data_IF_763381180021
#
_entry.id   IF_763381180021
#
_cell.length_a   1.000
_cell.length_b   1.000
_cell.length_c   1.000
_cell.angle_alpha   90.00
_cell.angle_beta   90.00
_cell.angle_gamma   90.00
#
_symmetry.space_group_name_H-M   'P 1'
#
loop_
_entity.id
_entity.type
_entity.pdbx_description
1 polymer ?
#
# COMPACT_ATOMS: atom_id res chain seq x y z
N UNK A 1 -25.30 -11.20 -7.61
CA UNK A 1 -24.05 -10.18 -8.39
C UNK A 1 -22.86 -10.23 -7.46
N UNK A 2 -21.89 -10.86 -7.91
CA UNK A 2 -20.57 -10.90 -7.11
C UNK A 2 -20.25 -9.27 -6.64
N UNK A 3 -19.30 -9.45 -5.89
CA UNK A 3 -18.64 -7.99 -5.61
C UNK A 3 -17.10 -8.28 -5.02
N UNK A 4 -16.03 -7.09 -4.73
CA UNK A 4 -14.94 -7.30 -4.76
C UNK A 4 -14.81 -6.01 -3.90
N UNK A 5 -13.69 -5.91 -2.78
CA UNK A 5 -13.16 -5.10 -2.46
C UNK A 5 -11.96 -4.65 -2.81
N UNK A 6 -11.89 -3.60 -3.56
CA UNK A 6 -10.51 -3.04 -4.08
C UNK A 6 -10.17 -2.01 -3.27
N UNK A 7 -8.95 -2.30 -3.12
CA UNK A 7 -7.95 -1.22 -1.96
C UNK A 7 -6.95 -0.34 -2.75
N UNK A 8 -7.48 0.83 -2.55
CA UNK A 8 -7.06 2.09 -3.32
C UNK A 8 -6.08 2.91 -2.04
N UNK A 9 -4.69 3.19 -2.66
CA UNK A 9 -3.56 3.40 -2.01
C UNK A 9 -3.06 5.02 -2.78
N UNK A 10 -2.89 6.22 -1.95
CA UNK A 10 -2.32 7.26 -3.10
C UNK A 10 -0.85 6.91 -2.42
N UNK A 11 -0.13 6.75 -3.87
CA UNK A 11 1.59 6.54 -3.59
C UNK A 11 2.09 8.00 -4.20
N UNK A 12 3.20 7.93 -3.82
CA UNK A 12 4.19 9.08 -4.81
C UNK A 12 4.30 8.61 -6.05
N UNK A 13 4.58 9.62 -7.10
CA UNK A 13 4.82 9.63 -8.07
C UNK A 13 6.56 8.81 -8.14
N UNK A 14 7.24 8.87 -9.49
CA UNK A 14 8.52 8.98 -9.41
C UNK A 14 9.41 9.74 -9.59
N UNK A 15 9.09 11.33 -9.67
CA UNK A 15 9.56 12.54 -9.50
C UNK A 15 9.14 13.41 -7.84
N UNK A 16 9.05 11.84 -6.77
CA UNK A 16 8.67 11.98 -5.48
C UNK A 16 7.80 13.59 -5.00
N UNK A 17 6.97 14.46 -6.07
CA UNK A 17 6.14 15.34 -5.85
C UNK A 17 4.95 14.93 -6.48
N UNK A 18 4.59 14.25 -7.44
CA UNK A 18 3.48 13.81 -7.53
C UNK A 18 2.73 12.85 -7.06
N UNK A 19 1.22 12.78 -6.17
CA UNK A 19 0.69 11.73 -6.01
C UNK A 19 -0.23 10.87 -7.22
N UNK A 20 0.14 9.56 -6.59
CA UNK A 20 -0.65 8.52 -8.28
C UNK A 20 -1.66 8.00 -6.84
N UNK A 21 -2.64 7.70 -7.57
CA UNK A 21 -4.10 6.53 -6.98
C UNK A 21 -3.81 5.75 -7.84
N UNK A 22 -3.50 4.83 -6.87
CA UNK A 22 -2.98 3.44 -6.95
C UNK A 22 -4.34 2.26 -6.39
N UNK A 23 -4.41 1.41 -6.98
CA UNK A 23 -5.03 -0.17 -6.89
C UNK A 23 -4.14 -1.31 -6.56
N UNK A 24 -4.17 -1.28 -5.16
CA UNK A 24 -3.38 -1.89 -4.40
C UNK A 24 -3.37 -3.70 -4.47
N UNK A 25 -4.73 -3.96 -4.25
CA UNK A 25 -4.92 -5.03 -3.51
C UNK A 25 -6.37 -5.44 -4.40
N UNK A 26 -6.94 -6.64 -4.36
CA UNK A 26 -8.69 -6.83 -4.42
C UNK A 26 -8.69 -7.99 -3.39
N UNK A 27 -9.43 -7.72 -2.70
CA UNK A 27 -10.26 -8.52 -1.60
C UNK A 27 -11.54 -9.19 -1.94
N UNK A 28 -11.58 -10.44 -1.87
CA UNK A 28 -12.79 -11.44 -2.72
C UNK A 28 -13.43 -11.56 -1.40
N UNK A 29 -15.24 -12.21 -1.51
CA UNK A 29 -16.27 -12.39 -0.36
C UNK A 29 -15.39 -13.03 0.59
N UNK A 30 -14.82 -13.93 0.31
CA UNK A 30 -14.31 -15.38 1.10
C UNK A 30 -12.65 -14.80 1.83
N UNK A 31 -12.43 -13.42 1.52
CA UNK A 31 -11.52 -12.41 2.27
C UNK A 31 -10.01 -12.96 1.73
N UNK A 32 -9.98 -13.44 0.63
CA UNK A 32 -8.70 -14.05 0.07
C UNK A 32 -8.36 -12.21 -0.70
N UNK A 33 -7.06 -11.99 -0.09
CA UNK A 33 -5.99 -10.78 -1.02
C UNK A 33 -5.06 -11.21 -2.19
N UNK A 34 -5.52 -10.77 -3.39
CA UNK A 34 -5.04 -11.07 -4.11
C UNK A 34 -4.10 -9.51 -4.62
N UNK A 35 -3.09 -9.42 -4.96
CA UNK A 35 -1.80 -8.82 -5.58
C UNK A 35 -2.37 -7.91 -7.22
N UNK A 36 -2.51 -6.59 -7.11
CA UNK A 36 -2.38 -5.98 -8.49
C UNK A 36 -0.79 -5.73 -8.35
N UNK A 37 -0.38 -6.62 -9.91
CA UNK A 37 0.80 -6.32 -9.87
C UNK A 37 1.24 -4.75 -10.29
N UNK A 38 2.73 -4.17 -9.75
CA UNK A 38 3.02 -3.34 -9.57
C UNK A 38 3.17 -2.39 -10.89
N UNK A 39 3.26 -2.44 -11.95
CA UNK A 39 3.44 -1.74 -13.19
C UNK A 39 1.85 -1.38 -13.89
N UNK A 40 1.37 -2.43 -12.60
CA UNK A 40 -0.17 -1.80 -13.24
C UNK A 40 -1.68 -1.56 -12.26
N UNK A 41 -0.40 -1.04 -10.77
CA UNK A 41 -1.10 -0.40 -9.88
C UNK A 41 -2.05 0.84 -9.99
N UNK A 42 -1.66 1.45 -11.00
CA UNK A 42 -2.09 3.03 -11.47
C UNK A 42 -3.16 3.14 -11.59
N UNK A 43 -4.09 3.61 -10.98
CA UNK A 43 -5.47 4.12 -11.81
C UNK A 43 -6.07 4.12 -12.70
N UNK A 44 -5.26 4.95 -13.67
CA UNK A 44 -4.93 5.21 -15.04
C UNK A 44 -5.34 3.88 -15.78
N UNK A 45 -4.57 2.74 -15.27
CA UNK A 45 -5.09 1.49 -16.13
C UNK A 45 -6.19 0.90 -15.63
N UNK A 46 -6.64 1.08 -14.72
CA UNK A 46 -8.15 0.65 -14.11
C UNK A 46 -9.61 1.70 -14.89
N UNK A 47 -9.54 1.98 -16.08
CA UNK A 47 -10.41 2.88 -16.65
C UNK A 47 -12.07 2.55 -16.02
N UNK A 48 -12.48 1.29 -16.14
CA UNK A 48 -13.83 1.44 -16.08
C UNK A 48 -13.94 1.59 -14.56
N UNK A 49 -12.95 1.22 -13.60
CA UNK A 49 -13.27 1.92 -12.21
C UNK A 49 -13.36 3.51 -11.88
N UNK A 50 -12.70 4.29 -12.91
CA UNK A 50 -12.27 5.43 -13.06
C UNK A 50 -13.85 6.36 -13.17
N UNK A 51 -14.56 5.73 -13.99
CA UNK A 51 -15.76 6.32 -14.10
C UNK A 51 -16.82 6.26 -13.83
N UNK A 52 -16.48 5.31 -12.23
CA UNK A 52 -17.56 4.62 -11.54
C UNK A 52 -17.86 6.50 -10.39
N UNK A 53 -18.96 6.60 -10.13
CA UNK A 53 -19.20 7.30 -8.98
C UNK A 53 -18.33 7.24 -7.34
N UNK A 54 -18.06 5.81 -6.99
CA UNK A 54 -17.42 5.19 -6.27
C UNK A 54 -16.09 5.74 -6.66
N UNK A 55 -15.18 5.51 -7.38
CA UNK A 55 -13.56 6.01 -7.75
C UNK A 55 -13.94 7.61 -7.12
N UNK A 56 -14.85 8.65 -7.53
CA UNK A 56 -14.88 9.79 -6.93
C UNK A 56 -15.24 10.22 -5.78
N UNK A 57 -15.61 9.56 -5.24
CA UNK A 57 -15.79 9.54 -3.41
C UNK A 57 -14.15 8.76 -2.57
N UNK A 58 -13.45 7.75 -3.47
CA UNK A 58 -12.34 7.34 -3.06
C UNK A 58 -11.23 8.36 -3.09
N UNK A 59 -11.05 9.50 -4.32
CA UNK A 59 -10.40 10.08 -4.55
C UNK A 59 -10.71 11.65 -3.94
N UNK A 60 -12.45 11.77 -3.44
CA UNK A 60 -12.35 12.88 -2.68
C UNK A 60 -11.69 12.34 -0.88
N UNK A 61 -11.74 11.15 -0.24
CA UNK A 61 -11.33 10.48 0.77
C UNK A 61 -9.78 10.45 1.17
N UNK A 62 -9.46 10.73 0.04
CA UNK A 62 -7.60 9.90 0.13
C UNK A 62 -6.91 11.60 -0.32
N UNK A 63 -6.84 12.05 0.48
CA UNK A 63 -5.94 13.33 0.81
C UNK A 63 -4.36 13.51 0.97
N UNK A 64 -3.20 12.25 1.58
CA UNK A 64 -2.44 12.51 1.99
C UNK A 64 -1.94 11.21 1.48
N UNK A 65 -0.35 11.37 1.38
CA UNK A 65 0.53 10.26 1.25
C UNK A 65 0.02 9.07 1.71
N UNK A 66 0.49 7.51 1.22
CA UNK A 66 0.07 6.54 2.10
C UNK A 66 -1.03 5.86 2.94
N UNK A 67 -2.22 7.22 2.29
CA UNK A 67 -3.08 6.74 3.12
C UNK A 67 -3.95 5.59 2.16
N UNK A 68 -4.84 4.73 2.99
CA UNK A 68 -5.83 3.96 1.98
C UNK A 68 -7.20 3.81 2.14
N UNK A 69 -7.82 3.53 1.67
CA UNK A 69 -9.43 3.31 1.50
C UNK A 69 -9.52 1.69 0.55
N UNK A 70 -10.25 1.36 1.70
CA UNK A 70 -11.09 -0.04 1.22
C UNK A 70 -12.58 0.01 1.08
N UNK A 71 -12.81 -0.68 -0.88
CA UNK A 71 -14.46 -0.15 -1.24
C UNK A 71 -14.73 -1.21 -1.56
N UNK A 72 -16.12 -1.58 -1.28
CA UNK A 72 -16.61 -2.93 -1.98
C UNK A 72 -17.22 -2.74 -3.44
N UNK A 73 -17.12 -3.25 -4.52
CA UNK A 73 -17.49 -2.43 -5.66
C UNK A 73 -18.03 -4.04 -6.45
N UNK A 74 -19.58 -3.69 -6.66
CA UNK A 74 -20.24 -5.00 -7.53
C UNK A 74 -19.63 -4.94 -8.85
N UNK A 75 -19.76 -6.09 -9.37
CA UNK A 75 -18.93 -6.64 -10.52
C UNK A 75 -19.99 -6.19 -11.47
N UNK A 76 -19.81 -5.47 -12.64
CA UNK A 76 -20.76 -5.06 -13.60
C UNK A 76 -20.25 -6.27 -15.10
N UNK A 77 -21.08 -6.36 -15.68
CA UNK A 77 -20.25 -7.18 -16.74
C UNK A 77 -19.03 -6.70 -17.46
N UNK A 78 -19.23 -5.14 -17.44
CA UNK A 78 -17.64 -4.64 -18.23
C UNK A 78 -16.48 -4.72 -16.93
N UNK A 79 -16.87 -4.66 -15.59
CA UNK A 79 -15.80 -5.11 -14.79
C UNK A 79 -15.36 -6.84 -14.56
N UNK A 80 -16.33 -7.63 -14.89
CA UNK A 80 -16.02 -8.71 -14.97
C UNK A 80 -15.39 -9.24 -16.09
N UNK A 81 -15.24 -8.51 -16.98
CA UNK A 81 -14.43 -8.60 -18.53
C UNK A 81 -13.19 -8.42 -18.18
N UNK A 82 -13.01 -7.62 -17.36
CA UNK A 82 -11.69 -7.09 -17.18
C UNK A 82 -10.97 -7.41 -16.08
N UNK A 83 -11.90 -8.36 -15.15
CA UNK A 83 -11.21 -8.64 -13.55
C UNK A 83 -11.34 -10.20 -13.28
N UNK A 84 -12.40 -10.51 -14.18
CA UNK A 84 -12.34 -12.01 -14.57
C UNK A 84 -12.28 -12.61 -15.35
N UNK A 85 -11.69 -14.20 -15.18
CA UNK A 85 -11.37 -14.88 -16.42
C UNK A 85 -12.45 -15.77 -17.02
N UNK A 86 -13.40 -15.78 -16.81
CA UNK A 86 -14.86 -16.48 -16.42
C UNK A 86 -14.55 -17.79 -16.58
N UNK A 87 -13.29 -18.59 -16.36
CA UNK A 87 -13.11 -19.52 -15.02
C UNK A 87 -13.24 -19.86 -13.48
N UNK A 88 -13.29 -18.62 -13.12
CA UNK A 88 -13.23 -17.94 -11.16
C UNK A 88 -12.02 -17.56 -11.02
N UNK A 89 -10.95 -17.42 -11.92
CA UNK A 89 -9.72 -16.78 -11.19
C UNK A 89 -9.86 -15.62 -11.57
N UNK A 90 -9.37 -14.63 -11.10
CA UNK A 90 -9.14 -13.01 -10.58
C UNK A 90 -7.64 -12.84 -11.90
N UNK A 91 -7.73 -11.95 -12.42
CA UNK A 91 -6.73 -10.96 -13.49
C UNK A 91 -7.01 -9.85 -13.54
N UNK A 92 -5.79 -9.36 -14.37
CA UNK A 92 -5.70 -7.61 -14.60
C UNK A 92 -4.87 -8.11 -15.78
N UNK A 93 -5.00 -7.27 -16.92
CA UNK A 93 -4.27 -7.40 -18.13
C UNK A 93 -4.47 -8.81 -18.52
N UNK A 94 -2.72 -9.07 -18.93
CA UNK A 94 -2.62 -10.48 -19.66
C UNK A 94 -2.18 -11.07 -17.76
N UNK A 95 -2.39 -11.14 -16.70
CA UNK A 95 -1.60 -11.54 -15.54
C UNK A 95 -2.86 -12.08 -14.53
N UNK A 96 -2.98 -13.31 -14.21
CA UNK A 96 -3.48 -13.82 -13.09
C UNK A 96 -3.07 -12.96 -11.80
N UNK A 97 -3.81 -13.06 -10.51
CA UNK A 97 -3.49 -12.22 -9.51
C UNK A 97 -2.87 -12.97 -8.25
N UNK A 98 -1.94 -12.85 -7.54
CA UNK A 98 -1.29 -13.84 -6.36
C UNK A 98 -2.26 -13.10 -5.61
N UNK A 99 -2.27 -14.60 -4.69
CA UNK A 99 -2.86 -14.09 -3.57
C UNK A 99 -1.47 -14.01 -2.55
N UNK A 100 -2.13 -12.95 -1.63
CA UNK A 100 -1.22 -12.91 -0.66
C UNK A 100 -1.38 -13.63 0.71
N UNK A 101 -0.42 -13.93 1.38
CA UNK A 101 -1.04 -14.92 2.33
C UNK A 101 0.03 -14.17 3.44
N UNK A 102 -0.91 -14.49 4.66
CA UNK A 102 -0.13 -13.38 5.32
C UNK A 102 0.85 -13.63 6.21
N UNK A 103 2.20 -14.23 5.79
CA UNK A 103 3.37 -14.38 5.81
C UNK A 103 3.88 -13.34 4.39
N UNK A 104 3.57 -13.14 3.75
CA UNK A 104 4.11 -11.87 2.78
C UNK A 104 3.79 -10.69 3.35
N UNK A 105 2.93 -10.19 3.70
CA UNK A 105 2.04 -8.70 4.11
C UNK A 105 2.99 -8.04 4.56
N UNK A 106 4.24 -8.51 5.22
CA UNK A 106 5.66 -7.92 6.17
C UNK A 106 6.74 -8.24 4.73
N UNK A 107 7.11 -8.86 4.17
CA UNK A 107 8.43 -9.03 3.39
C UNK A 107 8.79 -8.29 2.48
N UNK A 108 8.02 -7.33 1.58
CA UNK A 108 8.30 -6.96 0.11
C UNK A 108 8.37 -5.60 0.26
N UNK A 109 8.53 -4.59 0.89
CA UNK A 109 8.71 -2.76 1.24
C UNK A 109 9.18 -2.31 2.35
N UNK A 110 10.02 -3.11 3.16
CA UNK A 110 10.42 -2.23 4.66
C UNK A 110 11.53 -2.48 5.17
N UNK A 111 11.84 -3.87 5.21
CA UNK A 111 13.65 -4.37 5.28
C UNK A 111 14.44 -3.63 4.25
N UNK A 112 15.65 -3.92 4.05
CA UNK A 112 16.57 -3.36 3.37
C UNK A 112 16.87 -1.40 3.37
N UNK A 113 15.47 -0.94 3.33
CA UNK A 113 15.21 0.61 3.56
C UNK A 113 15.87 1.05 4.96
N UNK A 114 15.17 0.59 6.27
CA UNK A 114 15.21 1.04 7.24
C UNK A 114 16.59 0.74 8.08
N UNK A 115 16.71 -0.42 8.00
CA UNK A 115 18.20 -0.95 8.27
C UNK A 115 19.05 -0.62 7.67
N UNK A 116 19.26 -0.23 6.58
CA UNK A 116 20.27 0.54 5.77
C UNK A 116 20.28 2.29 6.12
N UNK A 117 19.03 2.88 6.69
CA UNK A 117 19.08 3.98 7.13
C UNK A 117 19.26 3.98 8.35
N UNK A 118 19.27 3.37 9.27
CA UNK A 118 20.02 3.08 10.10
C UNK A 118 21.36 2.79 10.82
N UNK A 119 21.89 1.66 9.85
CA UNK A 119 23.22 1.65 9.88
C UNK A 119 23.91 3.38 9.51
N UNK A 120 23.33 3.97 8.43
CA UNK A 120 24.26 5.07 7.87
C UNK A 120 23.81 6.32 8.86
N UNK A 121 22.72 6.06 9.77
CA UNK A 121 22.24 6.73 11.43
C UNK A 121 23.56 6.72 11.93
N UNK A 122 24.01 5.17 12.54
CA UNK A 122 24.21 4.86 13.37
C UNK A 122 26.03 5.22 12.87
N UNK A 123 26.46 4.81 11.68
CA UNK A 123 27.70 5.15 11.12
C UNK A 123 28.30 6.85 11.53
N UNK A 124 27.16 7.62 10.80
CA UNK A 124 27.29 9.33 11.01
C UNK A 124 27.66 9.67 12.30
N UNK A 125 26.86 9.26 13.19
CA UNK A 125 26.60 9.71 15.05
C UNK A 125 27.86 8.62 15.23
N UNK A 126 28.64 7.34 15.33
CA UNK A 126 29.47 7.34 15.55
C UNK A 126 30.79 8.22 15.36
N UNK A 127 30.76 8.70 14.45
CA UNK A 127 31.42 9.84 13.68
C UNK A 127 31.52 11.28 14.68
N UNK A 128 30.78 11.35 15.16
CA UNK A 128 30.16 13.04 15.80
C UNK A 128 29.80 12.88 16.74
N UNK A 129 29.46 12.02 17.72
CA UNK A 129 28.63 11.53 19.20
C UNK A 129 28.52 10.54 20.54
N UNK A 130 30.26 10.40 20.54
CA UNK A 130 30.03 10.31 21.84
C UNK A 130 29.88 10.81 23.21
N UNK A 131 29.25 12.10 22.83
CA UNK A 131 29.09 12.84 24.16
C UNK A 131 27.11 12.75 24.30
N UNK A 132 26.72 12.62 22.85
CA UNK A 132 25.04 12.98 23.07
C UNK A 132 24.19 12.04 22.82
N UNK A 133 24.36 10.55 23.15
CA UNK A 133 23.35 9.49 23.29
C UNK A 133 23.45 9.33 24.60
N UNK A 134 24.80 9.18 25.33
CA UNK A 134 24.63 9.15 27.15
C UNK A 134 23.63 10.34 27.75
N UNK A 135 23.01 11.83 26.99
CA UNK A 135 22.35 12.46 27.60
C UNK A 135 20.76 12.00 27.03
N UNK A 136 20.75 11.41 25.88
CA UNK A 136 19.30 11.40 25.28
C UNK A 136 18.59 9.93 26.34
N UNK A 137 19.84 8.53 26.67
CA UNK A 137 19.75 7.71 27.28
C UNK A 137 19.02 7.94 28.76
N UNK A 138 20.04 9.42 29.57
CA UNK A 138 19.70 9.42 30.98
C UNK A 138 18.40 10.57 31.18
N UNK A 139 17.84 10.94 30.08
CA UNK A 139 16.96 11.61 29.96
C UNK A 139 15.01 10.93 29.41
N UNK A 140 15.45 9.65 28.44
CA UNK A 140 14.55 8.82 29.19
C UNK A 140 14.16 8.03 30.20
N UNK A 141 15.16 7.39 30.91
CA UNK A 141 15.55 6.94 31.97
C UNK A 141 14.38 7.46 33.67
N UNK A 142 14.96 8.77 33.35
CA UNK A 142 13.99 9.98 34.50
C UNK A 142 12.59 10.12 34.14
N UNK A 143 12.28 10.16 32.89
CA UNK A 143 10.56 10.47 32.60
C UNK A 143 9.91 9.02 32.92
N UNK A 144 10.52 8.04 33.24
CA UNK A 144 9.66 6.57 33.10
C UNK A 144 9.62 6.62 34.39
N UNK A 145 10.27 7.19 35.48
CA UNK A 145 10.23 6.78 36.81
C UNK A 145 9.51 8.11 38.11
N UNK A 146 9.10 8.61 37.38
CA UNK A 146 8.46 10.73 37.45
C UNK A 146 7.07 11.02 37.39
N UNK A 147 6.11 9.90 36.78
CA UNK A 147 4.91 9.53 37.11
C UNK A 147 4.57 8.90 38.21
#
# INVERSE_FOLDING_TARGET
>A
MEKYQFEFKLLPGSDGKSNIFSITSITTEDNKVLAIPEGLQAVGHHKEIIKTSIYAKVKNSLKKKYQTRKVWITMTEELANIYNDGDGNLQFGDQYLEEMVEGNRAQKTETNTLEQLFEKFVEVTQENKQQSLKQIADKFIIEKFTS
#
